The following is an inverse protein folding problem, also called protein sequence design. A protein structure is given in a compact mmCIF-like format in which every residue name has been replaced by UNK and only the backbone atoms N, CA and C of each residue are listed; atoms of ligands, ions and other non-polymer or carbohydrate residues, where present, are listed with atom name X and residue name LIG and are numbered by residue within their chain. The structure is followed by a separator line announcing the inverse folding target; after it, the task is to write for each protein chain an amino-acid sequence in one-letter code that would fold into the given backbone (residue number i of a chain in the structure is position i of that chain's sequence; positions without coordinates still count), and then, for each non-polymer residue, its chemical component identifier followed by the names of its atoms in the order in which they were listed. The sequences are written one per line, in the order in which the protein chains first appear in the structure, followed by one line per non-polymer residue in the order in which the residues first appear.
data_IF_792831612269
#
_entry.id   IF_792831612269
#
_cell.length_a   1.000
_cell.length_b   1.000
_cell.length_c   1.000
_cell.angle_alpha   90.00
_cell.angle_beta   90.00
_cell.angle_gamma   90.00
#
_symmetry.space_group_name_H-M   'P 1'
#
loop_
_entity.id
_entity.type
_entity.pdbx_description
1 polymer ?
#
# COMPACT_ATOMS: atom_id res chain seq x y z
N UNK A 1 21.92 -75.26 -0.79
CA UNK A 1 23.30 -75.66 0.10
C UNK A 1 23.42 -74.44 0.28
N UNK A 2 24.02 -73.65 1.55
CA UNK A 2 25.12 -72.56 1.89
C UNK A 2 25.27 -71.26 0.85
N UNK A 3 25.85 -70.37 1.70
CA UNK A 3 26.03 -69.70 2.75
C UNK A 3 26.07 -67.66 3.14
N UNK A 4 25.59 -67.57 4.10
CA UNK A 4 25.88 -66.33 5.34
C UNK A 4 26.92 -65.51 4.32
N UNK A 5 26.72 -64.43 5.52
CA UNK A 5 27.68 -63.00 5.22
C UNK A 5 27.64 -62.48 3.90
N UNK A 6 27.73 -61.38 3.91
CA UNK A 6 28.29 -59.99 5.00
C UNK A 6 27.40 -58.96 5.52
N UNK A 7 26.99 -58.69 6.77
CA UNK A 7 26.76 -57.70 7.41
C UNK A 7 28.26 -56.90 7.66
N UNK A 8 27.41 -55.57 7.34
CA UNK A 8 28.92 -54.85 7.51
C UNK A 8 28.94 -53.47 6.78
N UNK A 9 28.74 -51.64 7.32
CA UNK A 9 29.26 -51.07 7.03
C UNK A 9 28.28 -50.47 5.96
N UNK A 10 27.23 -49.69 6.24
CA UNK A 10 26.51 -48.53 6.04
C UNK A 10 25.19 -47.47 6.66
N UNK A 11 25.14 -48.65 8.02
CA UNK A 11 23.97 -47.68 8.59
C UNK A 11 24.24 -47.08 9.49
N UNK A 12 25.75 -46.81 9.94
CA UNK A 12 26.05 -45.92 11.02
C UNK A 12 26.39 -44.55 11.08
N UNK A 13 25.59 -43.71 10.29
CA UNK A 13 25.74 -42.58 10.09
C UNK A 13 24.73 -41.32 10.44
N UNK A 14 23.42 -41.34 10.63
CA UNK A 14 22.26 -40.81 10.91
C UNK A 14 22.01 -40.84 12.77
N UNK A 15 21.98 -41.41 13.71
CA UNK A 15 21.98 -41.48 14.85
C UNK A 15 22.71 -40.28 15.47
N UNK A 16 22.47 -39.18 15.23
CA UNK A 16 22.80 -38.05 16.25
C UNK A 16 21.88 -36.91 15.90
N UNK A 17 20.66 -36.92 16.07
CA UNK A 17 19.39 -35.79 16.43
C UNK A 17 19.43 -35.56 17.66
N UNK A 18 19.96 -34.93 17.97
CA UNK A 18 19.92 -34.16 19.39
C UNK A 18 18.36 -33.93 19.58
N UNK A 19 17.42 -34.49 20.55
CA UNK A 19 16.22 -34.37 20.91
C UNK A 19 16.71 -33.22 22.26
N UNK A 20 16.55 -31.65 21.70
CA UNK A 20 16.59 -30.52 23.16
C UNK A 20 15.02 -31.04 23.31
N UNK A 21 15.07 -31.95 24.82
CA UNK A 21 13.99 -31.58 26.14
C UNK A 21 13.86 -30.66 26.08
N UNK A 22 12.44 -29.67 25.57
CA UNK A 22 12.09 -28.37 25.93
C UNK A 22 11.77 -28.93 27.71
N UNK A 23 12.33 -28.32 28.60
CA UNK A 23 12.31 -28.04 29.74
C UNK A 23 11.36 -27.23 29.96
N UNK A 24 10.16 -27.36 29.75
CA UNK A 24 8.97 -27.03 30.45
C UNK A 24 9.18 -26.44 31.45
N UNK A 25 9.51 -25.29 31.86
CA UNK A 25 9.43 -24.40 33.51
C UNK A 25 7.90 -24.26 33.86
N UNK A 26 7.64 -25.35 34.47
CA UNK A 26 5.91 -25.06 34.81
C UNK A 26 6.58 -24.60 36.10
N UNK A 27 6.07 -22.75 36.09
CA UNK A 27 6.28 -21.94 36.57
C UNK A 27 4.78 -22.44 37.70
N UNK A 28 4.58 -22.79 38.75
CA UNK A 28 3.69 -23.03 39.00
C UNK A 28 3.37 -21.73 40.14
N UNK A 29 2.61 -21.26 39.43
CA UNK A 29 1.80 -19.94 39.91
C UNK A 29 0.52 -20.37 41.06
N UNK A 30 1.28 -21.54 41.74
CA UNK A 30 0.05 -21.46 42.96
C UNK A 30 0.64 -21.48 43.84
N UNK A 31 1.84 -20.43 44.33
CA UNK A 31 1.96 -19.50 45.46
C UNK A 31 1.40 -18.24 45.30
N UNK A 32 -0.09 -18.40 45.28
CA UNK A 32 -0.61 -17.14 45.61
C UNK A 32 -0.57 -17.28 47.33
N UNK A 33 0.54 -16.49 47.77
CA UNK A 33 0.67 -16.14 49.23
C UNK A 33 -0.46 -15.45 49.24
N UNK A 34 -1.36 -15.00 50.30
CA UNK A 34 -2.28 -14.83 50.65
C UNK A 34 -2.67 -12.98 49.68
N UNK A 35 -3.45 -13.02 49.30
CA UNK A 35 -3.83 -11.52 48.81
C UNK A 35 -4.54 -11.57 50.33
N UNK A 36 -3.90 -10.88 50.99
CA UNK A 36 -4.37 -10.40 51.99
C UNK A 36 -5.18 -9.59 51.86
N UNK A 37 -6.11 -8.58 52.00
CA UNK A 37 -6.83 -7.80 51.99
C UNK A 37 -5.91 -6.45 51.53
N UNK A 38 -5.55 -6.11 50.77
CA UNK A 38 -4.58 -4.85 50.27
C UNK A 38 -5.51 -3.80 51.45
N UNK A 39 -4.33 -3.39 52.22
CA UNK A 39 -5.33 -1.82 53.08
C UNK A 39 -5.88 -1.43 51.71
N UNK A 40 -7.44 -0.86 51.74
CA UNK A 40 -7.56 0.38 50.98
C UNK A 40 -6.60 1.45 50.70
N UNK A 41 -6.27 1.52 49.93
CA UNK A 41 -5.40 2.90 49.97
C UNK A 41 -5.39 4.15 50.06
N UNK A 42 -4.29 4.65 50.69
CA UNK A 42 -4.87 6.08 51.38
C UNK A 42 -5.46 6.94 50.13
N UNK A 43 -5.92 8.06 50.16
CA UNK A 43 -6.03 9.26 49.31
C UNK A 43 -5.11 9.65 48.38
N UNK A 44 -3.89 9.84 49.25
CA UNK A 44 -2.78 10.63 48.63
C UNK A 44 -2.12 9.56 48.09
N UNK A 45 -1.97 7.92 48.16
CA UNK A 45 -1.40 7.41 47.61
C UNK A 45 -2.49 6.94 46.14
N UNK A 46 -3.57 6.52 45.87
CA UNK A 46 -4.47 7.02 45.01
C UNK A 46 -3.69 8.07 43.71
N UNK A 47 -3.95 9.31 44.80
CA UNK A 47 -3.14 10.69 44.28
C UNK A 47 -2.02 10.41 43.14
N UNK A 48 -0.82 9.28 43.55
CA UNK A 48 0.64 9.80 43.74
C UNK A 48 0.39 8.60 42.33
N UNK A 49 -0.37 7.57 42.64
CA UNK A 49 -0.24 6.29 41.30
C UNK A 49 -1.48 7.18 39.93
N UNK A 50 -2.21 7.87 39.95
CA UNK A 50 -2.70 8.79 39.11
C UNK A 50 -1.39 9.24 38.81
N UNK A 51 -1.08 10.85 39.84
CA UNK A 51 0.19 11.37 38.93
C UNK A 51 1.41 10.58 38.16
N UNK A 52 0.93 9.39 38.96
CA UNK A 52 2.63 8.72 38.10
C UNK A 52 2.00 8.27 37.22
N UNK A 53 0.84 7.59 37.21
CA UNK A 53 0.11 7.63 35.37
C UNK A 53 0.25 8.06 34.38
N UNK A 54 -0.14 9.25 34.91
CA UNK A 54 -0.29 10.40 34.10
C UNK A 54 1.04 10.75 33.52
N UNK A 55 2.16 10.50 33.94
CA UNK A 55 3.43 10.96 34.04
C UNK A 55 3.89 10.41 32.96
N UNK A 56 3.96 8.64 33.23
CA UNK A 56 4.46 7.56 32.66
C UNK A 56 3.96 7.39 31.45
N UNK A 57 4.82 8.00 30.38
CA UNK A 57 4.22 7.21 28.77
C UNK A 57 4.61 5.90 29.18
N UNK A 58 4.29 4.42 29.00
CA UNK A 58 4.43 3.66 29.19
C UNK A 58 5.65 2.86 28.12
N UNK A 59 6.55 2.36 28.24
CA UNK A 59 7.33 2.06 27.00
C UNK A 59 6.95 1.61 25.63
N UNK A 60 5.48 0.67 26.36
CA UNK A 60 4.78 0.17 25.36
C UNK A 60 4.15 1.43 24.48
N UNK A 61 3.76 2.20 25.08
CA UNK A 61 2.69 3.49 24.57
C UNK A 61 3.83 4.32 23.83
N UNK A 62 5.22 4.25 23.61
CA UNK A 62 6.07 4.79 22.95
C UNK A 62 6.65 3.97 21.44
N UNK A 63 6.31 2.45 21.75
CA UNK A 63 6.68 1.89 20.40
C UNK A 63 5.21 2.04 19.69
N UNK A 64 3.84 1.73 20.10
CA UNK A 64 2.62 2.01 19.78
C UNK A 64 2.50 3.34 18.91
N UNK A 65 3.21 4.73 19.61
CA UNK A 65 3.25 6.12 19.08
C UNK A 65 4.48 5.72 17.66
N UNK A 66 5.03 4.78 17.79
CA UNK A 66 6.23 4.53 16.49
C UNK A 66 6.20 4.04 15.50
N UNK A 67 5.19 2.71 15.92
CA UNK A 67 4.27 2.11 14.61
C UNK A 67 3.37 3.24 14.55
N UNK A 68 2.51 3.42 14.91
CA UNK A 68 1.61 4.71 13.88
C UNK A 68 2.06 5.79 13.40
N UNK A 69 3.22 6.06 13.96
CA UNK A 69 4.22 7.17 13.06
C UNK A 69 4.94 6.70 11.83
N UNK A 70 5.04 5.21 11.70
CA UNK A 70 5.67 4.00 10.53
C UNK A 70 4.43 4.26 10.24
N UNK A 71 2.97 3.77 10.09
CA UNK A 71 1.98 3.39 9.42
C UNK A 71 1.88 4.77 8.62
N UNK A 72 1.34 5.64 9.35
CA UNK A 72 0.94 7.34 8.56
C UNK A 72 2.16 7.48 7.93
N UNK A 73 3.46 7.64 7.83
CA UNK A 73 4.74 7.49 6.81
C UNK A 73 4.56 6.69 5.69
N UNK A 74 4.09 5.27 5.87
CA UNK A 74 3.88 4.61 4.71
C UNK A 74 2.68 5.01 3.59
N UNK A 75 1.69 5.90 4.33
CA UNK A 75 0.20 5.95 4.05
C UNK A 75 0.56 7.25 3.16
N UNK A 76 1.35 8.07 3.46
CA UNK A 76 1.28 9.43 3.46
C UNK A 76 2.57 9.31 2.04
N UNK A 77 3.51 8.20 2.44
CA UNK A 77 4.09 7.70 0.98
C UNK A 77 3.71 7.05 -0.07
N UNK A 78 2.32 6.18 0.25
CA UNK A 78 1.26 6.20 -1.35
C UNK A 78 0.33 6.55 -1.90
N UNK A 79 0.10 7.83 -0.62
CA UNK A 79 -0.69 8.90 -1.31
C UNK A 79 0.00 9.12 -2.00
N UNK A 80 1.11 9.97 -2.16
CA UNK A 80 1.85 10.54 -2.66
C UNK A 80 2.00 9.92 -3.97
N UNK A 81 2.60 9.03 -3.98
CA UNK A 81 3.15 8.19 -5.26
C UNK A 81 1.38 8.14 -5.94
N UNK A 82 0.71 8.24 -5.64
CA UNK A 82 -0.83 7.76 -6.23
C UNK A 82 -0.75 9.17 -6.97
N UNK A 83 -0.71 10.60 -5.89
CA UNK A 83 -1.09 11.52 -6.72
C UNK A 83 -0.52 12.16 -7.67
N UNK A 84 1.43 11.77 -7.64
CA UNK A 84 2.35 12.12 -8.59
C UNK A 84 2.34 11.43 -9.93
N UNK A 85 1.69 9.79 -9.68
CA UNK A 85 0.79 9.17 -11.27
C UNK A 85 -0.08 10.15 -11.62
N UNK A 86 -1.18 10.44 -11.04
CA UNK A 86 -2.46 10.99 -11.97
C UNK A 86 -2.10 12.53 -12.19
N UNK A 87 -0.81 13.35 -10.96
CA UNK A 87 -0.73 14.09 -11.83
C UNK A 87 0.68 13.76 -12.96
N UNK A 88 1.17 13.38 -13.30
CA UNK A 88 1.81 12.85 -14.49
C UNK A 88 0.74 12.27 -15.43
N UNK A 89 -0.23 11.78 -15.76
CA UNK A 89 -1.09 11.27 -16.64
C UNK A 89 -2.39 12.54 -16.91
N UNK A 90 -2.05 13.89 -16.22
CA UNK A 90 -2.30 15.13 -16.44
C UNK A 90 -3.97 15.19 -15.87
N UNK A 91 -4.52 14.40 -15.36
CA UNK A 91 -5.76 13.95 -14.87
C UNK A 91 -6.50 14.84 -13.78
N UNK A 92 -5.69 15.80 -13.20
CA UNK A 92 -5.75 16.87 -12.25
C UNK A 92 -5.52 17.96 -12.68
N UNK A 93 -6.47 19.20 -12.72
CA UNK A 93 -5.60 21.03 -12.63
C UNK A 93 -4.54 21.14 -11.44
N UNK A 94 -3.23 21.55 -12.55
CA UNK A 94 -2.60 22.42 -11.14
C UNK A 94 -3.79 22.25 -9.80
N UNK A 95 -4.46 23.52 -9.72
CA UNK A 95 -5.12 24.12 -9.01
C UNK A 95 -5.89 22.66 -8.25
N UNK A 96 -6.35 22.15 -8.44
CA UNK A 96 -6.95 20.77 -8.15
C UNK A 96 -5.54 20.00 -7.85
N UNK A 97 -5.01 19.97 -8.06
CA UNK A 97 -3.63 18.98 -7.32
C UNK A 97 -3.34 19.90 -6.15
N UNK A 98 -3.10 21.01 -6.10
CA UNK A 98 -2.71 21.91 -4.48
C UNK A 98 -3.48 21.66 -3.56
N UNK A 99 -5.20 21.74 -4.17
CA UNK A 99 -5.97 21.45 -3.01
C UNK A 99 -6.17 19.94 -2.41
N UNK A 100 -6.24 18.93 -3.64
CA UNK A 100 -6.15 17.56 -2.97
C UNK A 100 -4.70 17.49 -1.88
N UNK A 101 -3.45 17.94 -2.34
CA UNK A 101 -2.30 17.85 -2.04
C UNK A 101 -2.45 18.58 -0.04
N UNK A 102 -3.32 19.67 -0.23
CA UNK A 102 -3.25 20.51 1.13
C UNK A 102 -4.24 19.94 2.43
N UNK A 103 -5.97 19.30 1.53
CA UNK A 103 -6.65 18.59 2.14
C UNK A 103 -5.59 17.37 2.89
N UNK A 104 -5.24 16.60 2.05
CA UNK A 104 -5.54 15.16 2.30
C UNK A 104 -3.75 14.58 2.27
N UNK A 105 -2.91 15.45 1.98
CA UNK A 105 -1.58 15.27 2.28
C UNK A 105 -1.11 16.02 3.71
N UNK A 106 -1.94 17.29 3.91
CA UNK A 106 -1.23 17.99 5.36
C UNK A 106 -2.79 17.68 5.68
N UNK A 107 -3.87 17.00 5.99
CA UNK A 107 -5.11 17.17 6.50
C UNK A 107 -5.59 18.44 6.72
N UNK A 108 -5.41 19.31 6.32
CA UNK A 108 -5.14 20.75 6.75
C UNK A 108 -7.24 20.30 6.20
N UNK A 109 -8.21 21.71 6.86
CA UNK A 109 -9.79 21.81 6.93
C UNK A 109 -9.80 22.74 5.84
N UNK A 110 -10.95 22.50 5.29
CA UNK A 110 -11.63 23.61 3.60
C UNK A 110 -11.32 24.97 4.24
N UNK A 111 -11.23 25.02 5.25
CA UNK A 111 -11.62 26.51 6.10
C UNK A 111 -9.52 27.54 5.90
N UNK A 112 -9.13 26.40 6.45
CA UNK A 112 -7.46 27.02 6.40
C UNK A 112 -6.98 26.57 5.17
N UNK A 113 -7.60 25.94 4.40
CA UNK A 113 -7.19 26.05 2.96
C UNK A 113 -7.17 26.99 2.08
N UNK A 114 -8.75 27.29 2.23
CA UNK A 114 -9.47 28.75 1.59
C UNK A 114 -8.46 29.78 1.87
N UNK A 115 -8.44 29.94 3.25
CA UNK A 115 -7.63 30.89 3.82
C UNK A 115 -6.19 31.16 3.54
N UNK A 116 -5.05 30.14 3.12
CA UNK A 116 -3.83 29.81 2.67
C UNK A 116 -3.86 30.14 0.69
N UNK A 117 -4.96 29.85 0.35
CA UNK A 117 -5.18 29.68 -0.92
C UNK A 117 -5.74 31.22 -2.08
N UNK A 118 -6.03 31.90 -0.88
CA UNK A 118 -7.42 33.51 -0.81
C UNK A 118 -8.54 32.93 -1.53
N UNK A 119 -9.48 32.06 -1.00
CA UNK A 119 -10.46 31.30 -2.17
C UNK A 119 -11.82 30.94 -0.79
N UNK A 120 -12.87 31.30 -1.11
CA UNK A 120 -13.61 30.73 -0.24
C UNK A 120 -14.27 29.21 -0.44
N UNK A 121 -14.23 28.96 0.54
CA UNK A 121 -14.43 27.51 0.94
C UNK A 121 -15.34 26.88 0.27
N UNK A 122 -16.54 26.93 -0.19
CA UNK A 122 -17.43 26.28 -1.20
C UNK A 122 -16.36 26.07 -2.33
N UNK A 123 -15.50 26.89 -3.09
CA UNK A 123 -14.36 26.55 -3.71
C UNK A 123 -13.63 25.70 -3.48
N UNK A 124 -13.34 25.69 -2.56
CA UNK A 124 -12.34 24.10 -1.94
C UNK A 124 -12.80 23.12 -2.03
N UNK A 125 -14.33 23.23 -1.56
CA UNK A 125 -15.23 21.55 -1.66
C UNK A 125 -15.50 21.08 -3.00
N UNK A 126 -15.95 22.23 -3.61
CA UNK A 126 -15.81 22.20 -5.50
C UNK A 126 -14.35 21.13 -6.18
N UNK A 127 -13.38 21.77 -5.52
CA UNK A 127 -12.34 21.21 -6.21
C UNK A 127 -12.45 20.57 -5.25
N UNK A 128 -11.86 19.92 -4.81
CA UNK A 128 -12.01 18.73 -3.55
C UNK A 128 -12.76 17.49 -4.48
N UNK A 129 -14.51 18.13 -4.61
CA UNK A 129 -14.94 17.07 -5.17
C UNK A 129 -14.38 16.67 -6.61
N UNK A 130 -14.54 17.68 -7.30
CA UNK A 130 -13.92 17.64 -8.93
C UNK A 130 -12.29 16.49 -9.04
N UNK A 131 -11.57 16.73 -7.93
CA UNK A 131 -10.23 16.09 -7.95
C UNK A 131 -10.92 14.69 -7.54
N UNK A 132 -11.53 14.77 -6.36
CA UNK A 132 -12.04 13.09 -6.32
C UNK A 132 -12.60 12.39 -7.21
N UNK A 133 -13.69 12.90 -8.21
CA UNK A 133 -14.26 12.30 -9.13
C UNK A 133 -12.91 12.07 -10.30
N UNK A 134 -11.61 12.52 -10.92
CA UNK A 134 -10.80 12.35 -11.17
C UNK A 134 -9.96 11.32 -11.27
N UNK A 135 -9.43 10.93 -9.98
CA UNK A 135 -8.89 10.03 -9.07
C UNK A 135 -9.99 8.82 -9.32
N UNK A 136 -10.58 8.75 -9.25
CA UNK A 136 -11.73 7.55 -9.42
C UNK A 136 -11.94 7.39 -10.56
N UNK A 137 -12.05 8.39 -11.85
CA UNK A 137 -11.87 8.07 -13.03
C UNK A 137 -10.61 7.68 -13.68
N UNK A 138 -8.92 8.47 -13.14
CA UNK A 138 -8.10 7.45 -13.62
C UNK A 138 -7.88 6.16 -12.94
N UNK A 139 -8.26 6.13 -11.77
CA UNK A 139 -8.32 4.57 -11.39
C UNK A 139 -8.50 3.64 -12.10
N UNK A 140 -10.39 4.05 -12.16
CA UNK A 140 -10.99 3.03 -13.33
C UNK A 140 -10.30 2.46 -14.97
N UNK A 141 -9.34 3.74 -15.30
CA UNK A 141 -8.95 3.70 -16.23
C UNK A 141 -7.32 2.62 -16.57
N UNK A 142 -6.84 2.94 -15.52
CA UNK A 142 -5.78 2.14 -15.03
C UNK A 142 -5.84 0.76 -14.51
N UNK A 143 -6.84 0.24 -13.87
CA UNK A 143 -7.31 -1.25 -13.91
C UNK A 143 -7.69 -1.30 -14.93
N UNK A 144 -8.56 -1.01 -16.28
CA UNK A 144 -8.77 -1.40 -17.79
C UNK A 144 -7.77 -1.60 -18.09
N UNK A 145 -6.74 -0.54 -18.47
CA UNK A 145 -5.56 -1.01 -18.83
C UNK A 145 -4.87 -1.59 -18.71
N UNK A 146 -4.94 -1.70 -17.15
CA UNK A 146 -4.21 -3.64 -16.59
C UNK A 146 -4.71 -4.48 -17.16
N UNK A 147 -6.27 -4.68 -16.94
CA UNK A 147 -6.81 -5.50 -17.91
C UNK A 147 -6.78 -6.03 -18.69
N UNK A 148 -6.43 -4.86 -20.14
CA UNK A 148 -6.40 -4.94 -21.95
C UNK A 148 -4.94 -5.44 -21.94
N UNK A 149 -3.97 -5.27 -21.05
CA UNK A 149 -2.56 -5.73 -21.24
C UNK A 149 -2.43 -7.07 -20.78
N UNK A 150 -3.12 -7.49 -19.64
CA UNK A 150 -3.63 -9.17 -19.37
C UNK A 150 -3.53 -9.50 -19.99
N UNK A 151 -4.78 -9.17 -21.23
CA UNK A 151 -5.91 -9.88 -22.07
C UNK A 151 -4.32 -9.96 -23.32
N UNK A 152 -3.98 -8.61 -23.75
CA UNK A 152 -3.29 -8.75 -24.65
C UNK A 152 -1.99 -9.45 -24.34
N UNK A 153 -1.14 -10.37 -23.51
CA UNK A 153 -0.60 -11.04 -23.46
C UNK A 153 -1.20 -12.36 -24.04
N UNK A 154 -2.11 -12.60 -24.54
CA UNK A 154 -2.77 -14.38 -24.97
C UNK A 154 -2.72 -14.35 -26.10
N UNK A 155 -2.79 -12.83 -26.82
CA UNK A 155 -3.21 -12.60 -28.48
C UNK A 155 -1.47 -12.36 -28.92
N UNK A 156 -1.92 -13.30 -30.10
CA UNK A 156 -0.22 -12.64 -31.61
C UNK A 156 -0.74 -11.41 -31.92
N UNK A 157 0.15 -10.49 -31.00
CA UNK A 157 0.32 -9.02 -31.49
C UNK A 157 1.48 -9.02 -32.48
N UNK A 158 1.26 -7.69 -33.68
CA UNK A 158 2.48 -7.41 -34.24
C UNK A 158 3.39 -6.90 -33.14
N UNK A 159 4.78 -6.51 -33.63
CA UNK A 159 5.99 -5.81 -32.63
C UNK A 159 5.39 -4.18 -32.85
N UNK A 160 4.70 -3.18 -33.51
CA UNK A 160 4.29 -2.20 -33.25
C UNK A 160 2.76 -2.30 -33.20
N UNK A 161 2.09 -3.06 -33.14
CA UNK A 161 0.90 -3.25 -32.28
C UNK A 161 1.48 -3.33 -30.44
N UNK A 162 1.92 -4.61 -30.57
CA UNK A 162 2.66 -4.65 -29.14
C UNK A 162 2.82 -3.16 -28.48
N UNK A 163 3.75 -2.61 -29.21
CA UNK A 163 5.13 -1.21 -28.61
C UNK A 163 3.56 -0.01 -28.32
N UNK A 164 2.60 0.07 -29.39
CA UNK A 164 1.42 0.87 -29.27
C UNK A 164 0.92 1.20 -28.28
N UNK A 165 0.39 -0.35 -28.12
CA UNK A 165 -0.67 -1.02 -26.72
C UNK A 165 0.48 -0.73 -25.37
N UNK A 166 1.50 -1.05 -25.39
CA UNK A 166 2.56 -0.60 -23.98
C UNK A 166 2.51 0.73 -23.82
N UNK A 167 2.93 1.57 -24.60
CA UNK A 167 2.84 2.91 -24.57
C UNK A 167 2.03 3.78 -23.71
N UNK A 168 0.49 3.11 -24.92
CA UNK A 168 -0.96 3.67 -24.28
C UNK A 168 -1.09 3.29 -22.87
N UNK A 169 -1.14 1.83 -22.22
CA UNK A 169 -1.82 0.88 -21.27
C UNK A 169 -0.48 1.16 -20.23
N UNK A 170 0.54 0.86 -20.41
CA UNK A 170 1.76 0.97 -19.33
C UNK A 170 1.94 1.79 -19.15
N UNK A 171 2.77 2.87 -19.79
CA UNK A 171 3.13 4.11 -19.58
C UNK A 171 2.57 5.55 -19.70
N UNK A 172 0.99 5.08 -19.87
CA UNK A 172 0.40 6.60 -19.59
C UNK A 172 0.02 7.42 -20.46
N UNK A 173 1.34 7.31 -22.04
CA UNK A 173 1.18 8.18 -23.30
C UNK A 173 -0.04 8.86 -23.72
N UNK A 174 -0.48 9.89 -23.82
CA UNK A 174 -1.45 10.51 -24.80
C UNK A 174 -1.44 9.43 -26.55
N UNK A 175 -2.25 9.81 -27.10
CA UNK A 175 -2.54 9.29 -28.33
C UNK A 175 -1.74 10.28 -29.31
N UNK A 176 -1.26 11.74 -28.90
CA UNK A 176 -0.78 12.57 -29.36
C UNK A 176 0.87 12.43 -29.38
N UNK A 177 1.09 11.91 -28.28
CA UNK A 177 2.77 12.01 -27.73
C UNK A 177 3.10 10.51 -28.56
N UNK A 178 2.41 9.44 -28.48
CA UNK A 178 3.26 8.05 -29.40
C UNK A 178 2.82 8.53 -30.79
N UNK A 179 1.99 8.87 -31.77
CA UNK A 179 1.66 9.96 -32.83
C UNK A 179 3.42 10.59 -32.71
N UNK A 180 3.73 11.47 -32.45
CA UNK A 180 5.03 12.04 -32.07
C UNK A 180 6.12 11.38 -32.60
N UNK A 181 5.99 9.88 -31.26
CA UNK A 181 6.96 9.20 -30.96
C UNK A 181 7.30 8.53 -32.45
N UNK A 182 5.90 7.67 -33.43
CA UNK A 182 6.57 7.32 -34.07
C UNK A 182 6.11 7.80 -35.79
N UNK A 183 6.00 9.46 -35.71
CA UNK A 183 6.25 9.90 -36.94
C UNK A 183 4.91 9.51 -37.27
N UNK A 184 3.60 9.83 -37.00
CA UNK A 184 2.17 9.16 -37.25
C UNK A 184 1.40 10.21 -37.19
N UNK A 185 0.01 10.03 -37.81
CA UNK A 185 -0.91 11.26 -37.47
C UNK A 185 -1.49 10.32 -35.93
N UNK A 186 -2.66 11.25 -35.24
CA UNK A 186 -3.36 10.46 -34.27
C UNK A 186 -4.46 9.36 -34.94
N UNK A 187 -4.87 9.66 -35.66
CA UNK A 187 -5.85 8.92 -36.43
C UNK A 187 -5.38 7.35 -36.56
N UNK A 188 -4.43 7.31 -36.96
CA UNK A 188 -3.49 6.13 -37.43
C UNK A 188 -3.65 5.29 -35.75
N UNK A 189 -2.90 5.73 -35.16
CA UNK A 189 -2.74 5.33 -33.54
C UNK A 189 -3.80 4.76 -33.03
N UNK A 190 -4.60 5.76 -32.67
CA UNK A 190 -6.23 5.04 -32.69
C UNK A 190 -6.79 3.99 -33.36
N UNK A 191 -6.46 3.82 -35.09
CA UNK A 191 -6.76 2.87 -35.51
C UNK A 191 -6.75 1.38 -35.18
N UNK A 192 -4.87 1.30 -34.88
CA UNK A 192 -3.92 0.55 -34.82
C UNK A 192 -5.08 0.21 -33.05
N UNK A 193 -4.88 1.30 -31.84
CA UNK A 193 -5.32 0.66 -30.87
C UNK A 193 -6.39 0.04 -31.14
N UNK A 194 -7.90 0.50 -31.77
CA UNK A 194 -9.10 0.05 -31.84
C UNK A 194 -8.78 -1.78 -32.48
N UNK A 195 -8.18 -1.72 -33.40
CA UNK A 195 -7.95 -2.99 -34.18
C UNK A 195 -7.45 -3.90 -32.84
N UNK A 196 -6.67 -3.66 -32.43
CA UNK A 196 -5.58 -4.64 -31.41
C UNK A 196 -6.67 -4.66 -30.30
N UNK A 197 -7.77 -3.69 -29.88
CA UNK A 197 -8.52 -4.25 -28.40
C UNK A 197 -9.60 -4.69 -29.17
N UNK A 198 -10.37 -4.72 -30.82
CA UNK A 198 -11.14 -5.67 -31.36
C UNK A 198 -10.27 -7.01 -31.24
N UNK A 199 -9.60 -7.36 -31.64
CA UNK A 199 -8.36 -8.81 -31.39
C UNK A 199 -8.55 -9.33 -30.47
N UNK A 200 -8.79 -8.16 -29.12
CA UNK A 200 -8.22 -9.15 -27.98
C UNK A 200 -9.93 -9.05 -27.27
N UNK A 201 -10.79 -8.59 -27.28
CA UNK A 201 -11.60 -8.63 -26.89
C UNK A 201 -13.01 -9.24 -27.93
N UNK A 202 -12.40 -9.48 -29.15
CA UNK A 202 -13.90 -10.61 -30.40
C UNK A 202 -13.34 -11.82 -30.24
N UNK A 203 -12.07 -12.50 -29.67
CA UNK A 203 -11.73 -13.36 -29.21
C UNK A 203 -12.01 -14.32 -27.82
#
# INVERSE_FOLDING_TARGET
MQAKREEGKHEEQHAKRKKIRSREISADFTRVEDIGTMPAMAPFELEARKKIAERSTTPLDGLIAAEEKKERAVELKRGNRALNVLLKEGALTPRQALVYGLCYGKKLLESEVASLLGIAPRTVQRLRQKAREAFVRGLAERRRGMLYLKKASFHRLTRKQRKIFKLRYRDGLSVKEIAGMFGRTERSVQQVLSRTLKKIFSA
#
